data_IF_897619201441
#
_entry.id   IF_897619201441
#
_cell.length_a   1.000
_cell.length_b   1.000
_cell.length_c   1.000
_cell.angle_alpha   90.00
_cell.angle_beta   90.00
_cell.angle_gamma   90.00
#
_symmetry.space_group_name_H-M   'P 1'
#
loop_
_entity.id
_entity.type
_entity.pdbx_description
1 polymer ?
#
# COMPACT_ATOMS: atom_id res chain seq x y z
N UNK A 1 -0.92 4.63 18.70
CA UNK A 1 -0.47 4.78 17.05
C UNK A 1 0.75 4.76 16.62
N UNK A 2 1.43 4.16 16.18
CA UNK A 2 2.85 4.22 15.76
C UNK A 2 2.83 5.25 14.25
N UNK A 3 3.42 6.05 14.28
CA UNK A 3 3.39 7.02 12.71
C UNK A 3 4.37 6.98 11.86
N UNK A 4 3.76 6.42 10.44
CA UNK A 4 4.88 5.67 9.54
C UNK A 4 4.84 7.01 7.78
N UNK A 5 6.16 6.94 7.77
CA UNK A 5 6.65 7.09 6.51
C UNK A 5 7.35 5.93 5.51
N UNK A 6 7.33 6.44 4.55
CA UNK A 6 6.91 5.94 2.99
C UNK A 6 7.97 6.56 2.42
N UNK A 7 9.07 6.14 1.73
CA UNK A 7 10.14 6.64 1.49
C UNK A 7 11.03 5.90 0.06
N UNK A 8 10.86 6.96 -0.80
CA UNK A 8 11.52 6.30 -2.94
C UNK A 8 12.74 6.92 -2.36
N UNK A 9 13.84 5.72 -3.42
CA UNK A 9 15.01 5.72 -3.39
C UNK A 9 15.16 6.49 -4.45
N UNK A 10 16.27 7.46 -4.78
CA UNK A 10 16.65 8.37 -5.92
C UNK A 10 17.08 7.20 -7.11
N UNK A 11 16.34 7.39 -8.10
CA UNK A 11 16.29 6.88 -9.21
C UNK A 11 17.63 6.89 -9.73
N UNK A 12 18.70 6.27 -9.76
CA UNK A 12 20.17 6.48 -10.48
C UNK A 12 20.04 5.31 -11.52
N UNK A 13 20.12 5.60 -12.76
CA UNK A 13 20.50 4.76 -13.76
C UNK A 13 21.53 3.37 -13.87
N UNK A 14 22.01 2.65 -13.57
CA UNK A 14 22.84 1.39 -13.89
C UNK A 14 24.29 1.90 -14.95
N UNK A 15 25.41 1.72 -14.48
CA UNK A 15 25.90 0.98 -14.83
C UNK A 15 27.55 0.06 -14.06
N UNK A 16 27.37 -0.83 -14.01
CA UNK A 16 28.95 -1.84 -13.28
C UNK A 16 30.09 -1.78 -14.31
N UNK A 17 31.45 -2.48 -13.44
CA UNK A 17 32.20 -2.12 -12.84
C UNK A 17 34.04 -2.58 -13.66
N UNK A 18 34.85 -1.98 -13.25
CA UNK A 18 36.57 -2.84 -13.38
C UNK A 18 37.41 -1.92 -12.18
N UNK A 19 38.26 -2.76 -11.57
CA UNK A 19 39.55 -2.77 -10.83
C UNK A 19 40.65 -2.41 -11.27
N UNK A 20 41.73 -1.17 -10.36
CA UNK A 20 42.31 -1.36 -9.22
C UNK A 20 42.98 -0.16 -8.98
N UNK A 21 42.81 -0.17 -7.28
CA UNK A 21 44.11 0.20 -6.12
C UNK A 21 44.41 1.33 -6.12
N UNK A 22 44.28 2.08 -5.54
CA UNK A 22 45.65 2.95 -4.40
C UNK A 22 45.79 4.58 -4.74
N UNK A 23 44.51 5.15 -3.40
CA UNK A 23 45.24 6.26 -2.97
C UNK A 23 45.45 7.86 -3.14
N UNK A 24 44.95 9.05 -2.94
CA UNK A 24 44.83 9.88 -2.68
C UNK A 24 43.70 11.26 -2.88
N UNK A 25 43.89 11.81 -1.62
CA UNK A 25 42.65 13.15 -1.55
C UNK A 25 42.66 14.39 -2.61
N UNK A 26 41.74 14.35 -3.40
CA UNK A 26 42.00 15.69 -4.10
C UNK A 26 40.50 16.32 -4.68
N UNK A 27 40.14 17.50 -4.00
CA UNK A 27 38.56 18.12 -4.75
C UNK A 27 38.64 18.83 -5.74
N UNK A 28 38.27 18.29 -6.92
CA UNK A 28 37.79 19.10 -7.94
C UNK A 28 36.83 19.10 -8.33
N UNK A 29 35.51 19.90 -8.43
CA UNK A 29 34.42 20.19 -9.76
C UNK A 29 34.84 19.84 -11.19
N UNK A 30 34.18 19.17 -11.39
CA UNK A 30 33.79 19.46 -13.04
C UNK A 30 33.20 19.19 -13.86
N UNK A 31 32.51 20.42 -14.20
CA UNK A 31 31.61 20.35 -15.18
C UNK A 31 31.50 19.51 -16.31
N UNK A 32 30.32 18.79 -16.36
CA UNK A 32 30.13 18.17 -17.85
C UNK A 32 29.28 18.66 -18.63
N UNK A 33 29.42 19.36 -20.15
CA UNK A 33 28.62 19.91 -21.03
C UNK A 33 28.51 18.41 -21.90
N UNK A 34 27.41 18.73 -22.59
CA UNK A 34 27.15 18.35 -24.32
C UNK A 34 25.84 16.59 -23.85
N UNK A 35 24.97 16.72 -24.41
CA UNK A 35 24.50 17.45 -25.98
C UNK A 35 22.70 17.57 -26.00
N UNK A 36 22.33 18.51 -26.33
CA UNK A 36 20.92 18.90 -26.66
C UNK A 36 20.77 17.98 -27.90
N UNK A 37 19.84 17.27 -28.23
CA UNK A 37 19.17 17.30 -29.70
C UNK A 37 17.51 18.16 -29.60
N UNK A 38 18.07 18.74 -30.63
CA UNK A 38 16.51 19.60 -30.99
C UNK A 38 15.52 18.59 -31.61
N UNK A 39 14.45 18.80 -31.10
CA UNK A 39 13.33 18.26 -32.03
C UNK A 39 12.57 19.45 -32.40
N UNK A 40 11.81 19.54 -33.63
CA UNK A 40 11.17 21.12 -33.73
C UNK A 40 9.27 20.87 -32.91
N UNK A 41 9.33 21.95 -32.50
CA UNK A 41 7.93 22.20 -32.21
C UNK A 41 7.21 23.06 -33.30
N UNK A 42 5.84 22.01 -33.62
CA UNK A 42 4.62 22.58 -34.37
C UNK A 42 3.96 22.52 -33.30
N UNK A 43 2.90 23.52 -33.03
CA UNK A 43 1.77 23.33 -33.10
C UNK A 43 1.24 23.99 -31.44
N UNK A 44 0.90 24.66 -30.96
CA UNK A 44 -0.08 25.58 -30.34
C UNK A 44 -0.26 27.08 -30.95
N UNK A 45 -1.71 27.23 -31.32
CA UNK A 45 -2.84 28.30 -30.58
C UNK A 45 -4.31 27.22 -30.51
N UNK A 46 -4.72 27.63 -30.11
CA UNK A 46 -5.89 28.51 -29.45
C UNK A 46 -6.44 28.17 -28.44
N UNK A 47 -6.97 28.89 -27.21
CA UNK A 47 -8.05 28.61 -26.31
C UNK A 47 -9.25 29.76 -27.51
N UNK A 48 -10.43 29.68 -27.24
CA UNK A 48 -11.55 31.07 -27.06
C UNK A 48 -12.66 29.93 -26.32
N UNK A 49 -13.00 30.54 -25.35
CA UNK A 49 -13.83 30.72 -24.65
C UNK A 49 -15.55 29.74 -24.35
N UNK A 50 -15.66 29.60 -23.33
CA UNK A 50 -16.39 29.12 -22.38
C UNK A 50 -18.15 29.56 -23.00
N UNK A 51 -18.81 28.96 -23.13
CA UNK A 51 -20.47 28.93 -23.18
C UNK A 51 -21.48 28.33 -21.64
N UNK A 52 -21.73 29.43 -20.79
CA UNK A 52 -23.22 28.91 -20.33
C UNK A 52 -23.39 27.48 -19.53
N UNK A 53 -23.72 28.12 -18.26
CA UNK A 53 -24.98 27.30 -17.59
C UNK A 53 -25.61 26.72 -18.34
N UNK A 54 -25.83 25.44 -18.59
CA UNK A 54 -27.13 24.85 -18.46
C UNK A 54 -27.02 23.57 -18.54
N UNK A 55 -27.95 23.11 -17.14
CA UNK A 55 -27.90 21.79 -16.50
C UNK A 55 -28.53 20.54 -17.94
N UNK A 56 -27.80 19.25 -17.82
CA UNK A 56 -28.04 18.12 -18.17
C UNK A 56 -27.78 17.01 -17.77
N UNK A 57 -29.04 16.67 -16.98
CA UNK A 57 -29.00 15.14 -16.46
C UNK A 57 -27.80 14.08 -17.38
N UNK A 58 -27.02 13.45 -16.74
CA UNK A 58 -26.08 12.48 -17.58
C UNK A 58 -26.80 11.08 -17.25
N UNK A 59 -27.94 10.66 -17.66
CA UNK A 59 -28.34 8.76 -17.72
C UNK A 59 -26.98 8.46 -18.22
N UNK A 60 -26.67 7.62 -17.58
CA UNK A 60 -24.94 7.05 -17.76
C UNK A 60 -25.61 5.57 -18.35
N UNK A 61 -25.78 5.11 -19.37
CA UNK A 61 -26.46 3.99 -19.63
C UNK A 61 -25.08 2.69 -20.00
N UNK A 62 -24.89 2.13 -18.91
CA UNK A 62 -23.74 1.47 -18.27
C UNK A 62 -24.05 0.22 -19.26
N UNK A 63 -22.74 -0.17 -19.64
CA UNK A 63 -22.88 -1.68 -20.84
C UNK A 63 -23.43 -2.92 -19.42
N UNK A 64 -24.73 -3.56 -20.40
CA UNK A 64 -25.05 -4.80 -19.86
C UNK A 64 -24.43 -5.87 -19.95
N UNK A 65 -23.41 -6.55 -19.07
CA UNK A 65 -23.01 -7.41 -19.27
C UNK A 65 -22.19 -8.10 -18.22
N UNK A 66 -23.23 -8.65 -17.46
CA UNK A 66 -23.14 -9.00 -15.92
C UNK A 66 -24.53 -10.36 -15.47
N UNK A 67 -23.42 -11.21 -14.62
CA UNK A 67 -24.30 -12.18 -14.75
C UNK A 67 -25.89 -12.10 -14.36
N UNK A 68 -26.35 -12.91 -14.94
CA UNK A 68 -28.05 -13.01 -15.70
C UNK A 68 -28.91 -11.75 -14.73
N UNK A 69 -29.50 -11.43 -15.35
CA UNK A 69 -30.48 -9.98 -14.79
C UNK A 69 -31.95 -10.73 -14.69
N UNK A 70 -32.26 -12.18 -14.05
CA UNK A 70 -33.34 -12.62 -13.67
C UNK A 70 -33.85 -13.36 -12.35
N UNK A 71 -33.13 -12.56 -11.43
CA UNK A 71 -33.20 -12.91 -10.04
C UNK A 71 -33.22 -12.16 -9.16
N UNK A 72 -33.95 -11.69 -7.89
CA UNK A 72 -33.65 -10.84 -6.79
C UNK A 72 -32.28 -10.65 -6.75
N UNK A 73 -31.70 -9.32 -6.81
CA UNK A 73 -30.42 -8.89 -6.85
C UNK A 73 -30.29 -8.82 -5.80
N UNK A 74 -29.31 -9.44 -4.81
CA UNK A 74 -28.48 -9.42 -3.65
C UNK A 74 -27.62 -8.52 -3.61
N UNK A 75 -26.62 -7.79 -2.60
CA UNK A 75 -25.75 -7.15 -2.38
C UNK A 75 -25.19 -7.79 -0.88
N UNK A 76 -23.79 -8.11 -1.02
CA UNK A 76 -23.15 -8.09 0.07
C UNK A 76 -22.21 -6.47 0.29
N UNK A 77 -22.63 -6.23 2.17
CA UNK A 77 -22.00 -5.61 2.35
C UNK A 77 -21.00 -6.31 3.66
N UNK A 78 -19.85 -5.71 3.29
CA UNK A 78 -18.00 -6.55 4.24
C UNK A 78 -18.03 -5.50 5.24
N UNK A 79 -17.47 -5.63 6.30
CA UNK A 79 -17.00 -4.67 6.74
C UNK A 79 -16.27 -5.02 8.47
N UNK A 80 -15.30 -4.63 9.09
CA UNK A 80 -14.29 -5.23 10.41
C UNK A 80 -15.78 -4.50 11.20
N UNK A 81 -15.03 -5.48 12.78
CA UNK A 81 -16.05 -5.33 13.72
C UNK A 81 -16.25 -4.10 14.10
N UNK A 82 -17.69 -2.73 14.06
CA UNK A 82 -17.86 -1.38 13.92
C UNK A 82 -16.90 -0.56 15.00
N UNK A 83 -16.99 -1.25 16.53
CA UNK A 83 -16.42 -0.89 17.34
C UNK A 83 -14.79 -0.70 16.88
N UNK A 84 -14.08 -1.00 16.09
CA UNK A 84 -12.76 -0.56 15.69
C UNK A 84 -12.63 0.10 14.57
N UNK A 85 -13.97 0.40 13.87
CA UNK A 85 -13.89 1.09 12.59
C UNK A 85 -13.65 2.66 12.92
N UNK A 86 -12.98 3.55 12.28
CA UNK A 86 -13.11 5.07 12.48
C UNK A 86 -14.22 5.42 11.69
N UNK A 87 -14.85 4.81 10.38
CA UNK A 87 -15.71 5.08 9.60
C UNK A 87 -16.83 4.79 10.28
N UNK A 88 -17.65 5.17 10.06
CA UNK A 88 -19.55 5.24 10.46
C UNK A 88 -19.59 3.96 10.00
N UNK A 89 -19.47 2.62 10.06
CA UNK A 89 -19.89 1.11 9.02
C UNK A 89 -21.52 1.63 9.00
N UNK A 90 -21.69 1.09 10.40
CA UNK A 90 -23.48 0.94 10.96
C UNK A 90 -24.48 1.82 10.05
N UNK A 91 -24.10 3.11 9.34
CA UNK A 91 -24.85 4.16 9.01
C UNK A 91 -24.09 4.34 7.51
N UNK A 92 -23.52 3.72 6.98
CA UNK A 92 -23.12 3.32 5.92
C UNK A 92 -23.78 2.60 5.04
N UNK A 93 -24.08 0.77 6.72
CA UNK A 93 -24.57 -0.18 5.77
C UNK A 93 -26.61 0.29 5.60
N UNK A 94 -26.32 0.56 7.16
CA UNK A 94 -28.34 1.34 6.89
C UNK A 94 -28.72 2.02 5.56
N UNK A 95 -27.70 2.90 5.10
CA UNK A 95 -27.95 3.86 4.23
C UNK A 95 -27.71 3.11 2.77
N UNK A 96 -27.37 1.87 2.46
CA UNK A 96 -26.99 1.15 1.84
C UNK A 96 -28.25 0.17 1.57
N UNK A 97 -28.86 -0.34 2.91
CA UNK A 97 -30.27 -1.14 3.38
C UNK A 97 -31.06 -0.30 2.74
N UNK A 98 -31.65 1.15 2.91
CA UNK A 98 -32.13 2.20 2.40
C UNK A 98 -32.70 2.08 0.39
N UNK A 99 -31.12 2.21 0.09
CA UNK A 99 -30.40 2.13 -1.27
C UNK A 99 -31.36 1.15 -1.56
N UNK A 100 -31.15 0.35 -1.41
CA UNK A 100 -31.60 -1.35 -1.32
C UNK A 100 -33.21 -1.84 -1.21
N UNK A 101 -33.72 -1.11 -0.80
CA UNK A 101 -35.44 -1.18 -0.20
C UNK A 101 -35.88 -0.23 -1.77
N UNK A 102 -35.43 1.16 -2.01
CA UNK A 102 -35.79 2.11 -2.56
C UNK A 102 -35.53 1.69 -4.31
N UNK A 103 -34.06 0.61 -5.04
CA UNK A 103 -34.25 0.59 -6.20
C UNK A 103 -34.01 -0.92 -5.99
N UNK A 104 -34.86 -2.10 -5.37
CA UNK A 104 -34.91 -3.54 -5.65
C UNK A 104 -33.92 -4.27 -5.26
N UNK A 105 -33.20 -4.21 -4.55
CA UNK A 105 -31.90 -5.42 -3.98
C UNK A 105 -32.12 -5.40 -2.67
N UNK A 106 -31.40 -6.52 -1.97
CA UNK A 106 -31.56 -6.75 -1.01
C UNK A 106 -30.04 -6.75 -0.53
N UNK A 107 -29.88 -6.71 0.67
CA UNK A 107 -28.61 -6.04 1.55
C UNK A 107 -28.75 -7.11 2.70
N UNK A 108 -27.15 -8.03 2.46
CA UNK A 108 -26.93 -8.86 3.83
C UNK A 108 -25.52 -7.97 4.40
N UNK A 109 -25.25 -7.84 5.05
CA UNK A 109 -24.29 -7.65 6.17
C UNK A 109 -23.80 -9.01 6.96
N UNK A 110 -21.95 -8.55 7.11
CA UNK A 110 -21.34 -9.59 7.24
C UNK A 110 -19.99 -8.82 7.87
N UNK A 111 -19.49 -8.92 9.25
CA UNK A 111 -18.31 -9.34 9.32
C UNK A 111 -17.25 -10.18 9.70
N UNK A 112 -18.06 -11.17 9.23
CA UNK A 112 -17.27 -12.66 9.31
C UNK A 112 -16.81 -12.91 8.03
N UNK A 113 -15.41 -12.75 7.86
CA UNK A 113 -14.25 -13.18 6.55
C UNK A 113 -14.85 -14.45 5.80
N UNK A 114 -15.61 -15.52 6.80
CA UNK A 114 -16.10 -16.54 6.52
C UNK A 114 -17.06 -16.61 5.20
N UNK A 115 -17.55 -15.68 4.44
CA UNK A 115 -18.60 -15.12 3.81
C UNK A 115 -17.83 -15.23 2.59
N UNK A 116 -16.49 -15.06 2.14
CA UNK A 116 -15.91 -15.17 1.04
C UNK A 116 -15.40 -16.52 0.86
N UNK A 117 -16.30 -17.38 -0.32
CA UNK A 117 -16.17 -18.94 -0.58
C UNK A 117 -17.11 -19.06 -1.47
N UNK A 118 -16.26 -19.44 -2.95
CA UNK A 118 -17.35 -19.37 -4.22
C UNK A 118 -18.85 -19.58 -3.64
N UNK A 119 -19.32 -20.53 -3.29
CA UNK A 119 -21.03 -20.73 -3.24
C UNK A 119 -21.47 -19.54 -2.26
N UNK A 120 -21.01 -19.13 -1.21
CA UNK A 120 -21.36 -17.74 -0.62
C UNK A 120 -21.72 -16.97 -1.74
N UNK A 121 -20.17 -16.29 -2.46
CA UNK A 121 -20.21 -15.09 -3.63
C UNK A 121 -21.48 -15.45 -4.58
N UNK A 122 -22.10 -16.73 -4.62
CA UNK A 122 -22.53 -16.70 -6.19
C UNK A 122 -24.08 -16.36 -5.68
N UNK A 123 -24.42 -15.99 -4.39
CA UNK A 123 -25.77 -15.37 -3.96
C UNK A 123 -26.29 -14.22 -4.50
N UNK A 124 -24.70 -13.34 -4.45
CA UNK A 124 -24.77 -12.13 -4.47
C UNK A 124 -24.08 -11.31 -6.20
N UNK A 125 -24.85 -10.29 -6.45
CA UNK A 125 -24.42 -9.08 -7.69
C UNK A 125 -23.47 -8.47 -6.96
N UNK A 126 -23.20 -8.18 -5.98
CA UNK A 126 -22.01 -6.98 -5.61
C UNK A 126 -21.55 -7.42 -4.34
N UNK A 127 -20.68 -6.94 -4.21
CA UNK A 127 -19.55 -7.12 -2.81
C UNK A 127 -19.30 -5.95 -2.26
N UNK A 128 -19.67 -4.90 -1.09
CA UNK A 128 -19.20 -3.83 -1.00
C UNK A 128 -18.41 -3.96 -0.12
N UNK A 129 -17.30 -2.98 -0.12
CA UNK A 129 -16.74 -3.36 1.13
C UNK A 129 -16.44 -1.77 1.84
N UNK A 130 -16.84 -1.93 2.86
CA UNK A 130 -16.58 -0.49 3.50
C UNK A 130 -14.99 -0.67 4.59
N UNK A 131 -15.02 -0.18 5.52
CA UNK A 131 -14.09 -0.38 6.76
C UNK A 131 -12.99 -1.79 7.05
N UNK A 132 -12.84 -2.49 6.93
CA UNK A 132 -12.36 -3.62 7.64
C UNK A 132 -10.95 -3.35 7.79
N UNK A 133 -11.15 -2.68 8.92
CA UNK A 133 -9.47 -2.66 9.66
C UNK A 133 -9.71 -3.76 10.89
N UNK A 134 -8.48 -4.79 11.11
CA UNK A 134 -8.64 -6.40 11.61
C UNK A 134 -9.30 -7.36 11.27
N UNK A 135 -10.03 -6.99 9.73
CA UNK A 135 -10.37 -8.23 9.67
C UNK A 135 -9.82 -8.41 8.12
N UNK A 136 -8.59 -9.07 7.90
CA UNK A 136 -8.16 -9.08 6.84
C UNK A 136 -8.77 -10.94 5.86
N UNK A 137 -8.50 -11.07 4.68
CA UNK A 137 -9.25 -12.42 4.42
C UNK A 137 -7.67 -13.16 4.48
N UNK A 138 -7.94 -14.47 3.88
CA UNK A 138 -7.18 -15.43 3.96
C UNK A 138 -6.84 -15.66 2.34
N UNK A 139 -5.94 -16.51 2.33
CA UNK A 139 -5.48 -16.56 0.86
C UNK A 139 -6.82 -17.28 0.13
N UNK A 140 -6.86 -18.16 0.66
CA UNK A 140 -8.09 -19.22 0.12
C UNK A 140 -9.69 -17.76 -0.06
N UNK A 141 -9.48 -16.97 0.99
CA UNK A 141 -11.08 -15.89 1.06
C UNK A 141 -10.87 -15.20 -0.01
N UNK A 142 -9.36 -14.57 -0.48
CA UNK A 142 -8.97 -13.53 -0.97
C UNK A 142 -9.05 -14.39 -2.54
N UNK A 143 -8.66 -15.38 -2.97
CA UNK A 143 -9.08 -16.35 -4.06
C UNK A 143 -10.46 -17.06 -4.68
N UNK A 144 -11.40 -16.65 -3.79
CA UNK A 144 -12.93 -16.93 -4.08
C UNK A 144 -13.43 -15.16 -4.17
N UNK A 145 -12.67 -14.17 -3.83
CA UNK A 145 -13.12 -12.51 -4.35
C UNK A 145 -12.63 -12.32 -5.56
N UNK A 146 -11.30 -12.79 -5.70
CA UNK A 146 -10.47 -13.05 -7.03
C UNK A 146 -11.74 -13.87 -8.04
N UNK A 147 -11.78 -14.78 -7.53
CA UNK A 147 -12.83 -15.67 -8.83
C UNK A 147 -14.01 -15.52 -9.17
N UNK A 148 -14.83 -14.46 -8.13
CA UNK A 148 -15.91 -13.88 -7.78
C UNK A 148 -15.80 -12.63 -8.81
N UNK A 149 -15.13 -11.69 -8.91
CA UNK A 149 -14.79 -10.86 -9.98
C UNK A 149 -14.52 -11.34 -11.24
N UNK A 150 -13.73 -11.89 -11.46
CA UNK A 150 -13.42 -12.62 -12.94
C UNK A 150 -14.67 -12.97 -13.47
N UNK A 151 -15.36 -13.66 -12.61
CA UNK A 151 -16.68 -14.06 -12.99
C UNK A 151 -17.54 -12.89 -13.47
N UNK A 152 -17.50 -11.41 -13.46
CA UNK A 152 -18.32 -10.81 -13.42
C UNK A 152 -19.26 -10.37 -12.68
N UNK A 153 -18.49 -10.40 -11.33
CA UNK A 153 -19.48 -10.13 -10.06
C UNK A 153 -18.81 -8.52 -9.59
N UNK A 154 -20.29 -7.68 -9.14
CA UNK A 154 -19.97 -6.37 -8.90
C UNK A 154 -18.91 -5.98 -7.92
N UNK A 155 -18.19 -5.55 -7.56
CA UNK A 155 -17.01 -5.06 -6.46
C UNK A 155 -17.44 -3.11 -6.63
N UNK A 156 -17.10 -2.81 -5.03
CA UNK A 156 -17.30 -1.44 -4.42
C UNK A 156 -16.88 -1.75 -3.29
N UNK A 157 -15.81 -0.79 -3.41
CA UNK A 157 -15.09 0.23 -2.16
C UNK A 157 -15.49 1.23 -1.79
N UNK A 158 -16.02 1.42 -0.39
CA UNK A 158 -16.28 2.60 0.14
C UNK A 158 -14.96 3.01 1.27
N UNK A 159 -14.13 4.57 0.83
CA UNK A 159 -13.28 5.40 1.78
C UNK A 159 -11.97 4.36 2.14
N UNK A 160 -11.80 3.95 3.26
CA UNK A 160 -10.94 2.94 4.32
C UNK A 160 -10.97 1.40 3.54
N UNK A 161 -12.41 1.20 3.04
CA UNK A 161 -12.19 0.06 1.77
C UNK A 161 -10.40 -0.55 1.31
N UNK A 162 -10.01 0.58 0.42
CA UNK A 162 -9.34 1.11 -0.16
C UNK A 162 -7.80 0.36 0.41
N UNK A 163 -7.76 0.27 1.94
CA UNK A 163 -6.66 0.30 2.93
C UNK A 163 -7.14 -1.68 3.23
N UNK A 164 -7.94 -1.98 2.84
CA UNK A 164 -8.21 -3.68 3.54
C UNK A 164 -7.12 -4.10 2.61
N UNK A 165 -6.86 -5.40 3.39
CA UNK A 165 -5.89 -6.26 2.46
C UNK A 165 -4.36 -5.41 2.37
N UNK A 166 -3.95 -5.04 3.34
CA UNK A 166 -3.00 -3.70 3.08
C UNK A 166 -1.74 -4.60 1.89
N UNK A 167 -1.39 -6.07 2.39
CA UNK A 167 -0.29 -6.70 2.15
C UNK A 167 -1.11 -7.46 0.66
N UNK A 168 -2.14 -7.16 0.33
CA UNK A 168 -2.36 -7.82 -0.85
C UNK A 168 -1.86 -7.24 -2.78
N UNK A 169 -1.11 -8.05 -3.41
CA UNK A 169 -0.58 -7.42 -4.62
C UNK A 169 -2.09 -7.17 -5.64
N UNK A 170 -2.83 -8.15 -5.72
CA UNK A 170 -4.16 -8.59 -6.29
C UNK A 170 -5.44 -7.42 -6.08
N UNK A 171 -5.28 -7.28 -4.83
CA UNK A 171 -6.07 -6.31 -4.17
C UNK A 171 -5.66 -5.25 -4.56
N UNK A 172 -4.30 -4.54 -4.37
CA UNK A 172 -4.02 -3.46 -4.95
C UNK A 172 -4.42 -3.04 -6.37
N UNK A 173 -4.23 -4.23 -7.23
CA UNK A 173 -4.64 -4.51 -8.92
C UNK A 173 -5.69 -3.78 -9.10
N UNK A 174 -6.98 -4.69 -8.02
CA UNK A 174 -8.32 -4.53 -8.33
C UNK A 174 -8.80 -3.14 -8.15
N UNK A 175 -7.88 -2.19 -7.03
CA UNK A 175 -8.20 -1.16 -6.87
C UNK A 175 -7.50 0.33 -7.42
N UNK A 176 -6.91 0.04 -8.57
CA UNK A 176 -5.96 0.27 -8.94
C UNK A 176 -4.62 1.10 -8.27
N UNK A 177 -4.96 1.70 -7.62
CA UNK A 177 -3.67 2.06 -6.32
C UNK A 177 -4.25 2.06 -4.91
N UNK A 178 -2.96 2.10 -4.14
CA UNK A 178 -3.56 1.84 -2.45
C UNK A 178 -3.79 3.74 -2.28
N UNK A 179 -4.32 4.39 -1.46
CA UNK A 179 -4.05 5.29 -0.97
C UNK A 179 -2.55 5.64 -0.10
N UNK A 180 -1.84 7.24 -0.17
CA UNK A 180 -0.95 7.01 0.55
C UNK A 180 -0.79 7.12 1.62
N UNK A 181 0.84 6.03 2.02
CA UNK A 181 0.53 5.45 3.40
C UNK A 181 0.59 4.39 3.79
N UNK A 182 0.06 2.82 2.10
CA UNK A 182 -0.04 1.78 2.66
C UNK A 182 0.92 1.33 2.09
N UNK A 183 1.61 0.84 2.86
CA UNK A 183 3.01 -0.01 2.67
C UNK A 183 3.03 -1.28 1.26
N UNK A 184 3.90 -1.31 0.98
CA UNK A 184 4.01 -2.21 -0.52
C UNK A 184 4.49 -3.71 0.65
N UNK A 185 4.23 -5.06 -0.09
CA UNK A 185 4.87 -5.80 0.91
C UNK A 185 6.61 -6.09 1.08
N UNK A 186 6.65 -5.80 2.38
CA UNK A 186 7.72 -6.43 2.47
C UNK A 186 8.66 -7.82 1.84
N UNK A 187 9.69 -7.30 1.28
CA UNK A 187 10.72 -8.64 1.20
C UNK A 187 10.92 -9.26 2.32
N UNK A 188 10.67 -10.69 2.12
CA UNK A 188 11.28 -11.85 3.16
C UNK A 188 12.40 -11.63 3.45
N UNK A 189 12.80 -11.54 4.87
CA UNK A 189 13.52 -11.91 5.55
C UNK A 189 14.22 -12.76 6.15
N UNK A 190 14.74 -13.47 5.89
CA UNK A 190 15.76 -14.52 6.09
C UNK A 190 16.33 -14.36 8.08
N UNK A 191 16.84 -13.18 8.17
CA UNK A 191 17.91 -12.77 9.65
C UNK A 191 17.85 -11.71 9.27
N UNK A 192 17.74 -10.70 11.04
CA UNK A 192 17.83 -9.67 11.21
C UNK A 192 18.44 -9.37 12.59
N UNK A 193 19.38 -8.68 12.94
CA UNK A 193 20.58 -8.18 13.90
C UNK A 193 20.69 -7.06 14.01
N UNK A 194 20.94 -6.54 15.39
CA UNK A 194 20.69 -4.51 15.31
C UNK A 194 21.90 -5.08 16.59
N UNK A 195 22.58 -3.84 16.46
CA UNK A 195 23.28 -3.67 17.34
C UNK A 195 23.44 -2.88 18.66
N UNK A 196 22.46 -3.15 18.96
CA UNK A 196 21.35 -2.67 20.23
C UNK A 196 19.84 -3.63 20.26
N UNK A 197 19.83 -4.46 21.27
CA UNK A 197 18.74 -5.15 21.87
C UNK A 197 18.16 -4.61 23.16
N UNK A 198 16.87 -5.04 23.47
CA UNK A 198 16.36 -4.80 25.09
C UNK A 198 15.07 -5.89 25.09
N UNK A 199 15.67 -6.76 25.75
CA UNK A 199 15.14 -8.17 25.25
C UNK A 199 14.50 -8.17 27.31
N UNK A 200 13.25 -8.71 27.10
CA UNK A 200 12.50 -9.72 26.32
C UNK A 200 11.68 -9.02 25.00
N UNK A 201 11.23 -7.72 25.38
CA UNK A 201 10.09 -7.50 24.22
C UNK A 201 10.41 -6.30 23.52
N UNK A 202 11.83 -6.00 23.36
CA UNK A 202 12.02 -4.69 22.39
C UNK A 202 13.15 -5.29 21.37
N UNK A 203 13.18 -5.88 21.07
CA UNK A 203 14.11 -6.82 20.38
C UNK A 203 14.09 -6.50 18.38
N UNK A 204 15.36 -6.89 17.51
CA UNK A 204 15.44 -6.31 16.09
C UNK A 204 14.20 -7.55 15.97
N UNK A 205 13.83 -8.75 15.96
CA UNK A 205 12.74 -9.87 15.74
C UNK A 205 11.45 -8.61 15.62
N UNK A 206 11.34 -8.05 16.37
CA UNK A 206 9.79 -7.16 16.47
C UNK A 206 10.00 -6.31 14.88
N UNK A 207 10.96 -5.89 14.11
CA UNK A 207 11.13 -5.53 13.01
C UNK A 207 10.38 -5.78 11.56
N UNK A 208 10.11 -7.18 12.05
CA UNK A 208 10.06 -8.11 10.94
C UNK A 208 8.84 -9.23 10.97
N UNK A 209 8.03 -8.44 12.03
CA UNK A 209 6.59 -9.92 13.23
C UNK A 209 5.64 -9.70 12.57
N UNK A 210 5.74 -7.90 10.97
CA UNK A 210 4.33 -7.84 10.93
C UNK A 210 2.97 -6.84 11.81
N UNK A 211 3.71 -7.09 12.81
CA UNK A 211 2.93 -6.53 14.42
C UNK A 211 3.44 -4.98 14.22
N UNK A 212 3.17 -4.31 13.86
CA UNK A 212 3.28 -2.63 14.33
C UNK A 212 3.30 -1.96 16.11
N UNK A 213 2.32 -3.08 16.27
CA UNK A 213 2.61 -3.15 18.34
C UNK A 213 3.39 -3.13 19.30
N UNK A 214 4.77 -4.18 18.21
CA UNK A 214 5.67 -4.18 19.00
C UNK A 214 6.72 -3.22 18.37
N UNK A 215 7.96 -3.43 18.80
CA UNK A 215 8.59 -2.58 18.35
C UNK A 215 10.52 -2.68 19.03
N UNK A 216 11.21 -2.14 18.03
CA UNK A 216 12.62 -2.63 18.74
C UNK A 216 13.17 -1.34 19.44
N UNK A 217 13.61 -1.29 20.48
CA UNK A 217 14.95 -0.14 21.14
C UNK A 217 16.15 -0.55 21.11
N UNK A 218 17.32 0.43 20.76
CA UNK A 218 18.15 0.66 20.88
C UNK A 218 18.12 1.98 21.91
N UNK A 219 19.15 2.07 23.34
CA UNK A 219 19.18 3.34 24.22
C UNK A 219 20.34 3.99 23.77
N UNK A 220 21.53 3.29 22.62
CA UNK A 220 22.44 3.85 21.71
C UNK A 220 21.39 5.23 21.14
N UNK A 221 22.36 6.04 20.77
CA UNK A 221 21.68 7.19 20.04
C UNK A 221 21.82 7.04 18.37
N UNK A 222 23.02 5.93 18.35
CA UNK A 222 23.38 5.88 16.64
C UNK A 222 23.11 4.09 16.90
N UNK A 223 22.71 3.54 15.86
CA UNK A 223 22.48 1.73 15.89
C UNK A 223 22.67 1.26 14.50
N UNK A 224 22.91 0.30 14.29
CA UNK A 224 23.02 -0.47 12.76
C UNK A 224 21.86 -1.56 12.69
N UNK A 225 20.85 -1.36 12.17
CA UNK A 225 19.87 -3.00 11.96
C UNK A 225 20.36 -3.68 10.56
N UNK A 226 20.52 -4.93 10.94
CA UNK A 226 21.07 -5.17 9.59
C UNK A 226 19.75 -6.60 9.15
N UNK A 227 19.36 -6.61 7.89
CA UNK A 227 18.07 -7.08 7.37
C UNK A 227 19.29 -8.20 6.45
N UNK A 228 18.93 -9.19 6.62
CA UNK A 228 19.37 -10.30 5.35
C UNK A 228 18.32 -10.71 4.60
N UNK A 229 17.81 -10.56 3.44
CA UNK A 229 16.90 -10.73 2.76
C UNK A 229 16.75 -12.81 2.58
N UNK A 230 16.00 -13.28 2.49
CA UNK A 230 15.68 -14.45 1.81
C UNK A 230 16.09 -15.12 0.21
N UNK A 231 15.69 -13.82 -0.51
CA UNK A 231 16.52 -13.88 -2.12
C UNK A 231 17.04 -12.56 -2.27
N UNK A 232 17.93 -12.72 -3.20
CA UNK A 232 18.14 -11.16 -3.66
C UNK A 232 17.09 -10.59 -4.26
N UNK A 233 17.12 -9.22 -3.79
CA UNK A 233 16.00 -8.20 -4.66
C UNK A 233 16.47 -7.22 -5.00
N UNK A 234 15.74 -6.35 -5.94
CA UNK A 234 15.88 -5.04 -5.68
C UNK A 234 15.55 -4.07 -5.16
N UNK A 235 16.02 -3.65 -3.83
CA UNK A 235 15.15 -2.06 -3.21
C UNK A 235 14.77 -1.27 -3.96
N UNK A 236 13.27 -1.20 -4.07
CA UNK A 236 12.99 0.47 -4.64
C UNK A 236 12.84 1.14 -3.84
N UNK A 237 11.93 0.89 -2.54
CA UNK A 237 11.44 1.69 -1.53
C UNK A 237 11.57 0.72 -0.21
N UNK A 238 11.70 1.81 1.03
CA UNK A 238 11.39 1.46 2.58
C UNK A 238 10.47 2.10 3.12
N UNK A 239 10.16 1.39 3.99
CA UNK A 239 9.01 2.37 5.18
C UNK A 239 9.75 1.77 6.36
N UNK A 240 9.56 3.10 7.20
CA UNK A 240 9.45 2.77 8.88
C UNK A 240 8.35 3.15 9.53
N UNK A 241 8.36 2.58 10.70
CA UNK A 241 7.18 2.70 11.69
C UNK A 241 7.94 3.14 12.86
N UNK A 242 7.06 4.06 13.44
CA UNK A 242 7.66 4.82 14.81
C UNK A 242 6.87 4.03 15.84
N UNK A 243 7.88 4.05 17.14
CA UNK A 243 6.91 3.40 18.13
C UNK A 243 5.62 4.35 18.77
N UNK A 244 4.80 3.46 19.24
CA UNK A 244 3.47 3.84 19.78
C UNK A 244 3.78 4.69 21.24
N UNK A 245 5.04 4.93 21.88
CA UNK A 245 4.74 5.72 23.30
C UNK A 245 6.18 6.55 23.69
N UNK A 246 6.65 6.88 22.54
CA UNK A 246 7.56 8.07 23.07
C UNK A 246 8.61 8.58 21.96
N UNK A 247 7.45 9.71 21.24
CA UNK A 247 8.27 10.41 19.90
C UNK A 247 9.93 10.96 20.11
N UNK A 248 10.59 11.19 21.41
CA UNK A 248 11.62 11.98 21.27
C UNK A 248 12.39 10.62 21.05
N UNK A 249 12.07 9.43 20.77
CA UNK A 249 13.32 8.41 20.22
C UNK A 249 12.96 7.95 19.25
N UNK A 250 12.25 8.29 18.23
CA UNK A 250 11.88 8.01 17.24
C UNK A 250 13.12 8.58 15.97
N UNK A 251 13.78 7.49 15.10
CA UNK A 251 14.56 8.10 14.36
C UNK A 251 14.60 9.05 13.54
N UNK A 252 15.64 10.00 13.50
CA UNK A 252 15.75 11.42 12.44
C UNK A 252 16.64 11.21 11.57
N UNK A 253 17.61 10.86 11.56
CA UNK A 253 18.66 10.66 10.24
C UNK A 253 19.35 9.12 10.21
N UNK A 254 19.12 8.70 9.14
CA UNK A 254 19.36 7.34 8.36
C UNK A 254 20.21 6.97 7.13
N UNK A 255 21.18 6.37 7.44
CA UNK A 255 21.54 5.98 6.10
C UNK A 255 21.27 4.61 5.65
N UNK A 256 20.10 4.69 4.09
CA UNK A 256 19.81 3.07 3.93
C UNK A 256 20.95 2.43 3.11
N UNK A 257 21.63 1.30 3.61
CA UNK A 257 22.79 0.73 2.79
C UNK A 257 22.09 -0.52 1.93
N UNK A 258 22.91 -0.81 0.64
CA UNK A 258 22.86 -1.94 0.79
C UNK A 258 24.05 -3.32 -0.21
N UNK A 259 23.84 -4.48 -0.03
CA UNK A 259 24.88 -5.12 -0.16
C UNK A 259 24.91 -6.60 -0.50
N UNK A 260 25.32 -7.42 -1.69
CA UNK A 260 25.31 -8.13 -2.29
C UNK A 260 26.44 -9.49 -1.44
N UNK A 261 27.08 -9.15 -1.11
CA UNK A 261 27.89 -9.91 -0.36
C UNK A 261 28.46 -10.18 1.58
N UNK A 262 27.53 -8.91 2.08
CA UNK A 262 27.27 -8.73 3.43
C UNK A 262 28.78 -7.93 4.18
N UNK A 263 29.90 -7.81 3.20
CA UNK A 263 31.02 -6.98 3.27
C UNK A 263 31.26 -5.94 3.05
N UNK A 264 30.87 -4.97 1.23
CA UNK A 264 30.60 -4.27 0.53
C UNK A 264 29.51 -3.86 0.66
N UNK A 265 29.31 -2.52 1.29
CA UNK A 265 27.68 -1.61 1.30
C UNK A 265 27.82 -0.12 0.31
N UNK A 266 26.98 -0.78 -0.11
CA UNK A 266 26.85 0.90 -0.97
C UNK A 266 25.71 1.93 -0.35
N UNK A 267 25.70 2.60 -0.24
CA UNK A 267 24.69 3.94 0.44
C UNK A 267 23.44 4.11 -0.78
N UNK A 268 22.34 3.74 -0.82
CA UNK A 268 20.92 3.71 -1.33
C UNK A 268 20.29 4.64 -1.09
N UNK A 269 20.13 4.81 -0.13
CA UNK A 269 19.50 6.49 0.20
C UNK A 269 20.09 6.47 1.81
N UNK A 270 19.88 8.67 1.82
CA UNK A 270 20.46 9.37 3.15
C UNK A 270 19.07 10.25 3.61
N UNK A 271 18.61 9.86 4.62
CA UNK A 271 17.38 10.96 5.33
C UNK A 271 18.37 11.68 6.67
N UNK A 272 17.54 12.57 6.92
CA UNK A 272 17.95 13.83 7.81
C UNK A 272 16.98 14.65 8.14
N UNK A 273 16.88 14.51 9.43
CA UNK A 273 15.63 15.41 10.16
C UNK A 273 14.03 15.29 9.74
N UNK A 274 14.41 13.91 9.71
CA UNK A 274 12.74 13.23 9.59
C UNK A 274 11.92 13.05 10.82
N UNK A 275 11.01 13.41 11.06
CA UNK A 275 9.80 13.24 11.91
C UNK A 275 8.74 12.62 11.47
N UNK A 276 8.49 11.74 12.32
CA UNK A 276 7.02 10.87 12.32
C UNK A 276 6.00 10.94 13.01
#
# INVERSE_FOLDING_TARGET
>A
MGRRSRLTLPHNGRARPRSLRRATILVTSATLALGLSSMPALGAPAKPEQPGNSGSQATANAPETGKDAAGDVNVLVFHGPAAEQNDPVVKATDAIEELGAANGFTVEESTDPAVFSDKNLDKYRGVVFLSAKGTELTTGQEDALEGYIEDGGGFLGVRDAARAQERSEWFTGLIGTRPVGALPDPEDVAEVTATGENPPNEIAANLIDDDTATKWLAFDPTATITFKLAEPAVIVHYALASANDADARDPKDWTLQGSQDGQNWTDLDTRAGEDF
#
